data_IF_889512922319
#
_entry.id   IF_889512922319
#
_cell.length_a   1.000
_cell.length_b   1.000
_cell.length_c   1.000
_cell.angle_alpha   90.00
_cell.angle_beta   90.00
_cell.angle_gamma   90.00
#
_symmetry.space_group_name_H-M   'P 1'
#
loop_
_entity.id
_entity.type
_entity.pdbx_description
1 polymer ?
#
# COMPACT_ATOMS: atom_id res chain seq x y z
N UNK A 1 -21.81 11.74 28.08
CA UNK A 1 -21.31 10.50 28.03
C UNK A 1 -19.71 10.37 27.56
N UNK A 2 -19.25 9.87 28.41
CA UNK A 2 -17.52 9.72 28.41
C UNK A 2 -17.85 9.09 26.89
N UNK A 3 -16.97 9.01 25.98
CA UNK A 3 -16.57 8.13 24.54
C UNK A 3 -15.82 6.97 24.95
N UNK A 4 -16.09 6.60 25.09
CA UNK A 4 -15.79 5.04 25.56
C UNK A 4 -14.60 4.79 24.44
N UNK A 5 -13.47 4.67 25.25
CA UNK A 5 -12.11 4.48 24.36
C UNK A 5 -11.88 3.13 23.41
N UNK A 6 -11.71 2.86 22.26
CA UNK A 6 -11.69 1.65 21.81
C UNK A 6 -10.06 1.90 21.00
N UNK A 7 -9.61 0.35 21.00
CA UNK A 7 -8.44 -0.05 21.25
C UNK A 7 -8.14 -0.29 19.16
N UNK A 8 -6.77 0.78 19.05
CA UNK A 8 -6.65 0.75 17.49
C UNK A 8 -7.13 -0.54 16.51
N UNK A 9 -7.48 -1.17 15.56
CA UNK A 9 -7.30 -2.26 14.47
C UNK A 9 -6.23 -2.73 14.69
N UNK A 10 -5.20 -2.66 14.33
CA UNK A 10 -3.83 -3.28 13.84
C UNK A 10 -3.37 -3.67 14.92
N UNK A 11 -3.57 -2.99 16.32
CA UNK A 11 -3.66 -3.61 17.60
C UNK A 11 -3.99 -5.05 17.62
N UNK A 12 -5.03 -4.84 17.78
CA UNK A 12 -5.93 -5.44 18.23
C UNK A 12 -5.78 -7.30 17.22
N UNK A 13 -5.49 -6.20 16.04
CA UNK A 13 -5.23 -7.73 14.80
C UNK A 13 -3.81 -8.56 15.41
N UNK A 14 -2.68 -8.05 15.20
CA UNK A 14 -1.68 -8.95 16.20
C UNK A 14 -1.78 -9.27 17.21
N UNK A 15 -2.86 -9.00 18.38
CA UNK A 15 -3.05 -9.67 19.34
C UNK A 15 -4.04 -10.07 20.14
N UNK A 16 -5.33 -9.70 19.63
CA UNK A 16 -6.58 -10.49 20.18
C UNK A 16 -6.98 -11.04 19.53
N UNK A 17 -7.21 -10.63 17.79
CA UNK A 17 -7.80 -11.51 16.53
C UNK A 17 -7.24 -13.14 16.52
N UNK A 18 -5.82 -13.07 16.67
CA UNK A 18 -5.26 -14.22 16.67
C UNK A 18 -6.28 -15.35 17.58
N UNK A 19 -7.09 -15.00 18.52
CA UNK A 19 -7.90 -15.75 18.83
C UNK A 19 -9.60 -16.69 18.34
N UNK A 20 -9.25 -17.69 18.11
CA UNK A 20 -10.36 -18.12 17.86
C UNK A 20 -12.06 -17.37 17.78
N UNK A 21 -11.87 -17.16 19.68
CA UNK A 21 -13.03 -16.30 20.16
C UNK A 21 -13.36 -15.05 19.51
N UNK A 22 -12.49 -14.18 19.01
CA UNK A 22 -12.54 -12.85 18.10
C UNK A 22 -12.52 -13.37 16.71
N UNK A 23 -12.60 -14.08 16.21
CA UNK A 23 -13.04 -14.29 14.52
C UNK A 23 -14.09 -13.62 14.16
N UNK A 24 -14.92 -13.23 14.91
CA UNK A 24 -16.42 -12.60 14.51
C UNK A 24 -16.15 -11.28 13.93
N UNK A 25 -14.97 -10.25 14.55
CA UNK A 25 -14.72 -9.71 14.11
C UNK A 25 -14.15 -9.52 13.06
N UNK A 26 -12.90 -10.13 12.34
CA UNK A 26 -12.37 -10.81 11.29
C UNK A 26 -13.60 -10.59 10.59
N UNK A 27 -14.64 -12.07 10.58
CA UNK A 27 -15.42 -11.71 9.48
C UNK A 27 -16.39 -11.07 9.30
N UNK A 28 -16.57 -10.28 10.41
CA UNK A 28 -17.53 -9.00 10.12
C UNK A 28 -16.86 -7.82 8.65
N UNK A 29 -15.41 -7.84 9.04
CA UNK A 29 -15.03 -7.44 8.47
C UNK A 29 -14.26 -7.25 6.48
N UNK A 30 -14.04 -8.03 7.24
CA UNK A 30 -14.23 -9.49 5.76
C UNK A 30 -15.11 -9.37 4.73
N UNK A 31 -15.92 -10.25 5.33
CA UNK A 31 -17.52 -10.12 4.76
C UNK A 31 -18.02 -8.64 3.78
N UNK A 32 -17.56 -7.62 4.32
CA UNK A 32 -18.32 -5.91 4.65
C UNK A 32 -17.26 -5.94 3.02
N UNK A 33 -15.86 -6.16 3.37
CA UNK A 33 -15.12 -5.57 2.43
C UNK A 33 -15.11 -6.51 1.11
N UNK A 34 -14.85 -8.04 1.07
CA UNK A 34 -14.74 -8.80 -0.22
C UNK A 34 -16.48 -8.68 -0.92
N UNK A 35 -17.55 -8.57 0.08
CA UNK A 35 -18.69 -8.86 -0.25
C UNK A 35 -19.40 -9.87 -0.26
N UNK A 36 -18.93 -11.30 0.60
CA UNK A 36 -18.90 -12.63 0.06
C UNK A 36 -18.84 -12.80 1.67
N UNK A 37 -19.49 -13.69 1.80
CA UNK A 37 -19.52 -14.14 3.56
C UNK A 37 -18.37 -14.79 3.98
N UNK A 38 -17.60 -14.74 4.66
CA UNK A 38 -16.46 -15.26 4.97
C UNK A 38 -16.57 -15.65 6.66
N UNK A 39 -15.97 -16.91 6.96
CA UNK A 39 -15.62 -17.27 7.95
C UNK A 39 -14.54 -17.60 7.92
N UNK A 40 -13.32 -17.11 8.93
CA UNK A 40 -11.67 -17.32 9.02
C UNK A 40 -12.47 -18.66 9.83
N UNK A 41 -11.42 -19.96 9.32
CA UNK A 41 -11.14 -20.84 10.21
C UNK A 41 -10.19 -21.63 10.70
N UNK A 42 -9.00 -20.65 11.19
CA UNK A 42 -7.86 -20.89 11.09
C UNK A 42 -6.50 -19.39 10.61
N UNK A 43 -5.80 -19.24 11.69
CA UNK A 43 -4.68 -18.41 11.17
C UNK A 43 -3.40 -19.08 10.90
N UNK A 44 -2.92 -18.35 9.98
CA UNK A 44 -1.54 -18.92 9.42
C UNK A 44 -0.46 -18.33 10.42
N UNK A 45 0.46 -19.43 11.27
CA UNK A 45 2.11 -18.78 11.18
C UNK A 45 2.49 -18.86 10.51
N UNK A 46 2.82 -17.81 9.42
CA UNK A 46 3.82 -17.70 8.05
C UNK A 46 4.99 -17.69 8.42
N UNK A 47 5.88 -18.54 7.67
CA UNK A 47 7.52 -18.88 8.17
C UNK A 47 8.46 -17.50 8.16
N UNK A 48 7.96 -16.35 7.39
CA UNK A 48 8.41 -15.23 7.22
C UNK A 48 8.67 -14.55 8.17
N UNK A 49 7.93 -15.32 9.74
CA UNK A 49 8.47 -14.60 10.73
C UNK A 49 9.70 -15.37 11.50
N UNK A 50 10.29 -16.09 10.94
CA UNK A 50 11.48 -16.95 11.67
C UNK A 50 13.28 -16.97 10.53
N UNK A 51 13.26 -16.43 9.63
CA UNK A 51 14.51 -16.48 9.00
C UNK A 51 15.18 -15.15 9.60
N UNK A 52 16.54 -14.96 9.44
CA UNK A 52 17.79 -14.17 9.26
C UNK A 52 17.42 -12.59 8.87
N UNK A 53 17.50 -11.69 10.15
CA UNK A 53 17.61 -10.15 9.88
C UNK A 53 18.22 -9.78 8.66
N UNK A 54 18.46 -10.57 7.59
CA UNK A 54 19.32 -10.34 6.41
C UNK A 54 18.01 -10.10 4.90
N UNK A 55 16.88 -11.46 5.15
CA UNK A 55 15.90 -11.66 4.46
C UNK A 55 15.06 -10.22 4.13
N UNK A 56 14.89 -10.03 3.62
CA UNK A 56 13.64 -8.77 2.89
C UNK A 56 12.26 -9.60 3.58
N UNK A 57 12.21 -9.28 5.08
CA UNK A 57 10.71 -10.13 5.50
C UNK A 57 9.62 -9.44 5.00
N UNK A 58 8.78 -9.98 3.75
CA UNK A 58 7.52 -10.02 3.94
C UNK A 58 7.01 -10.22 5.41
N UNK A 59 6.79 -9.22 6.49
CA UNK A 59 5.86 -9.56 7.35
C UNK A 59 4.48 -9.11 7.21
N UNK A 60 3.65 -9.94 7.07
CA UNK A 60 2.08 -9.72 7.30
C UNK A 60 1.82 -9.74 8.28
N UNK A 61 0.93 -8.83 8.77
CA UNK A 61 0.10 -8.45 10.20
C UNK A 61 -0.69 -9.68 10.50
N UNK A 62 -1.12 -10.52 9.24
CA UNK A 62 -2.10 -11.54 9.61
C UNK A 62 -2.00 -12.51 8.34
N UNK A 63 -2.03 -13.61 8.28
CA UNK A 63 -2.64 -14.52 7.25
C UNK A 63 -3.91 -15.70 7.58
N UNK A 64 -4.73 -16.32 7.13
CA UNK A 64 -5.75 -16.79 8.09
C UNK A 64 -6.68 -17.58 6.23
N UNK A 65 -7.38 -18.60 6.82
CA UNK A 65 -7.81 -19.07 5.85
C UNK A 65 -9.47 -19.48 6.05
N UNK A 66 -10.42 -18.97 5.07
CA UNK A 66 -11.77 -19.01 5.33
C UNK A 66 -12.12 -20.74 4.95
N UNK A 67 -13.49 -20.62 5.01
CA UNK A 67 -14.23 -21.47 4.72
C UNK A 67 -14.50 -22.31 3.28
N UNK A 68 -13.85 -21.60 2.50
CA UNK A 68 -13.59 -21.92 0.99
C UNK A 68 -11.99 -22.59 0.63
N UNK A 69 -10.77 -22.50 1.91
CA UNK A 69 -9.84 -22.96 1.57
C UNK A 69 -8.97 -22.09 0.62
N UNK A 70 -9.60 -20.29 1.15
CA UNK A 70 -9.41 -19.60 0.33
C UNK A 70 -8.04 -18.41 1.33
N UNK A 71 -6.58 -18.23 1.00
CA UNK A 71 -6.13 -17.79 2.03
C UNK A 71 -6.15 -16.29 1.73
N UNK A 72 -6.13 -15.46 3.03
CA UNK A 72 -6.54 -14.17 3.63
C UNK A 72 -5.22 -13.43 3.87
N UNK A 73 -4.39 -12.74 2.81
CA UNK A 73 -3.69 -11.75 4.03
C UNK A 73 -3.88 -10.52 4.46
N UNK A 74 -4.28 -10.22 5.37
CA UNK A 74 -4.15 -8.91 6.08
C UNK A 74 -2.22 -8.09 6.01
N UNK A 75 -2.69 -6.89 5.65
CA UNK A 75 -1.48 -6.17 6.01
C UNK A 75 -1.94 -4.98 6.25
N UNK A 76 -0.97 -3.83 7.50
CA UNK A 76 -1.31 -2.21 7.82
C UNK A 76 -0.01 -1.77 7.71
N UNK A 77 -0.13 -1.00 7.04
CA UNK A 77 0.94 0.30 6.72
C UNK A 77 1.25 1.21 7.06
N UNK A 78 1.59 1.85 7.95
CA UNK A 78 1.73 3.70 8.46
C UNK A 78 2.18 4.40 7.51
N UNK A 79 3.39 3.51 6.98
CA UNK A 79 4.66 4.33 6.00
C UNK A 79 4.69 4.15 4.79
N UNK A 80 5.22 5.69 4.01
CA UNK A 80 5.00 5.52 2.30
C UNK A 80 6.32 4.42 2.41
N UNK A 81 5.62 3.47 1.38
CA UNK A 81 6.59 2.92 0.79
C UNK A 81 6.65 3.36 -1.02
N UNK A 82 7.68 3.65 -1.26
CA UNK A 82 7.51 3.82 -3.04
C UNK A 82 7.65 3.18 -4.24
N UNK A 83 7.76 1.59 -3.40
CA UNK A 83 7.94 0.33 -4.50
C UNK A 83 6.56 -1.14 -3.65
N UNK A 84 5.38 -0.09 -3.00
CA UNK A 84 4.50 -0.67 -2.16
C UNK A 84 4.18 -1.68 -3.33
N UNK A 85 3.91 -1.48 -4.61
CA UNK A 85 2.83 -2.25 -5.46
C UNK A 85 3.74 -3.64 -5.21
N UNK A 86 5.05 -3.27 -5.64
CA UNK A 86 6.20 -4.46 -6.05
C UNK A 86 6.03 -5.05 -4.74
N UNK A 87 6.25 -4.76 -3.40
CA UNK A 87 5.83 -5.73 -2.32
C UNK A 87 4.43 -6.75 -2.43
N UNK A 88 3.26 -5.75 -2.73
CA UNK A 88 2.33 -6.33 -2.88
C UNK A 88 2.13 -7.78 -3.47
N UNK A 89 3.04 -7.24 -4.48
CA UNK A 89 3.38 -8.07 -5.70
C UNK A 89 3.88 -9.81 -5.10
N UNK A 90 5.33 -9.70 -4.86
CA UNK A 90 6.07 -10.02 -4.09
C UNK A 90 5.51 -11.38 -3.00
N UNK A 91 4.60 -10.40 -1.98
CA UNK A 91 4.00 -10.48 -0.78
C UNK A 91 2.94 -11.98 -0.92
N UNK A 92 2.15 -12.01 -2.35
CA UNK A 92 1.23 -12.66 -2.76
C UNK A 92 1.65 -13.52 -3.44
N UNK A 93 2.64 -13.57 -4.16
CA UNK A 93 3.76 -14.63 -4.75
C UNK A 93 4.21 -15.45 -3.90
N UNK A 94 4.99 -15.04 -2.83
CA UNK A 94 5.38 -16.04 -1.89
C UNK A 94 4.21 -16.77 -1.13
N UNK A 95 3.07 -16.40 -0.91
CA UNK A 95 2.35 -17.08 0.15
C UNK A 95 1.85 -18.15 -1.20
N UNK A 96 1.57 -17.97 -2.17
CA UNK A 96 1.04 -19.15 -3.28
C UNK A 96 2.25 -20.07 -3.23
N UNK A 97 3.70 -20.12 -3.13
CA UNK A 97 4.76 -20.95 -2.86
C UNK A 97 4.96 -21.52 -1.78
N UNK A 98 4.24 -20.90 -1.10
CA UNK A 98 4.92 -21.66 0.76
C UNK A 98 3.61 -22.62 0.08
N UNK A 99 2.40 -22.41 0.07
CA UNK A 99 1.43 -22.89 0.25
C UNK A 99 1.51 -24.28 -1.10
N UNK A 100 1.94 -24.30 -1.89
CA UNK A 100 2.21 -25.54 -2.86
C UNK A 100 3.60 -26.33 -2.84
N UNK A 101 3.49 -27.48 -2.73
CA UNK A 101 4.72 -28.08 -2.66
C UNK A 101 5.57 -28.74 -3.56
N UNK A 102 6.39 -28.67 -3.94
CA UNK A 102 6.95 -29.36 -4.89
C UNK A 102 6.24 -30.50 -5.33
N UNK A 103 6.12 -30.77 -6.98
CA UNK A 103 5.19 -32.18 -7.67
C UNK A 103 3.75 -31.70 -6.82
N UNK A 104 3.11 -31.17 -6.64
CA UNK A 104 1.70 -30.84 -6.09
C UNK A 104 1.29 -30.28 -7.58
N UNK A 105 -0.18 -30.84 -8.17
CA UNK A 105 -0.43 -30.14 -9.33
C UNK A 105 -1.12 -28.92 -9.02
N UNK A 106 -0.93 -27.78 -10.32
CA UNK A 106 -1.60 -26.56 -9.83
C UNK A 106 -2.77 -26.70 -9.61
N UNK A 107 -3.34 -27.43 -9.82
CA UNK A 107 -4.73 -27.05 -9.17
C UNK A 107 -5.67 -27.03 -7.68
N UNK A 108 -3.93 -27.36 -7.02
CA UNK A 108 -4.39 -26.69 -5.51
C UNK A 108 -3.71 -25.77 -5.27
N UNK A 109 -3.64 -24.83 -6.49
CA UNK A 109 -3.22 -23.17 -6.32
C UNK A 109 -4.38 -22.58 -5.42
N UNK A 110 -3.73 -22.12 -4.40
CA UNK A 110 -5.25 -21.67 -3.48
C UNK A 110 -5.40 -19.91 -4.13
N UNK A 111 -6.51 -19.92 -3.96
CA UNK A 111 -6.91 -18.20 -4.20
C UNK A 111 -6.62 -17.53 -2.80
N UNK A 112 -5.72 -16.34 -3.56
CA UNK A 112 -4.98 -15.10 -2.48
C UNK A 112 -6.03 -14.02 -2.38
N UNK A 113 -6.71 -13.70 -1.42
CA UNK A 113 -6.87 -12.30 -1.15
C UNK A 113 -5.70 -11.58 -0.80
N UNK A 114 -5.73 -10.24 -0.92
CA UNK A 114 -4.38 -9.82 -0.40
C UNK A 114 -4.96 -8.22 -0.05
N UNK A 115 -5.30 -7.99 1.42
CA UNK A 115 -6.18 -6.88 1.76
C UNK A 115 -4.93 -6.18 2.52
N UNK A 116 -4.78 -4.41 2.34
CA UNK A 116 -3.26 -3.45 2.58
C UNK A 116 -4.61 -2.53 3.35
N UNK A 117 -4.35 -2.04 4.15
CA UNK A 117 -4.79 -1.33 4.65
C UNK A 117 -3.04 -0.20 5.04
N UNK A 118 -4.11 1.30 4.18
CA UNK A 118 -2.85 2.42 3.78
C UNK A 118 -2.86 3.43 4.75
N UNK A 119 -2.15 3.83 5.79
CA UNK A 119 -2.49 5.64 6.11
C UNK A 119 -1.42 6.53 5.43
N UNK A 120 -0.87 5.96 4.68
CA UNK A 120 -0.25 6.44 3.28
C UNK A 120 -1.13 6.45 2.21
N UNK A 121 -0.50 7.84 1.15
CA UNK A 121 -1.18 7.91 -0.12
C UNK A 121 -0.56 7.17 -1.15
N UNK A 122 -1.17 6.57 -1.76
CA UNK A 122 -0.24 5.22 -2.27
C UNK A 122 -1.09 5.48 -3.85
N UNK A 123 0.27 5.55 -4.89
CA UNK A 123 -0.52 6.13 -6.27
C UNK A 123 -1.21 7.39 -6.39
N UNK A 124 -1.91 7.52 -7.21
CA UNK A 124 -2.77 9.02 -8.13
C UNK A 124 -4.53 7.96 -8.19
N UNK A 125 -5.04 8.66 -7.56
CA UNK A 125 -6.68 8.08 -7.89
C UNK A 125 -7.39 9.05 -6.45
N UNK A 126 -8.49 9.38 -6.63
CA UNK A 126 -10.04 10.14 -5.87
C UNK A 126 -10.25 9.34 -4.59
N UNK A 127 -10.43 8.12 -5.10
CA UNK A 127 -11.12 7.02 -3.87
C UNK A 127 -10.59 6.16 -2.97
N UNK A 128 -11.07 5.69 -2.15
CA UNK A 128 -10.37 5.34 -1.07
C UNK A 128 -10.14 4.28 -0.45
N UNK A 129 -11.08 3.21 -1.89
CA UNK A 129 -10.85 1.58 -1.64
C UNK A 129 -10.74 1.28 -3.37
N UNK A 130 -9.51 0.32 -3.95
CA UNK A 130 -9.43 0.28 -4.90
C UNK A 130 -9.27 -1.86 -4.96
N UNK A 131 -10.10 -2.10 -5.95
CA UNK A 131 -9.75 -3.19 -6.54
C UNK A 131 -8.91 -3.93 -7.26
N UNK A 132 -7.91 -4.54 -7.41
CA UNK A 132 -7.31 -5.48 -8.40
C UNK A 132 -7.71 -6.79 -8.47
N UNK A 133 -8.44 -7.15 -9.98
CA UNK A 133 -8.30 -8.15 -10.07
C UNK A 133 -7.91 -8.58 -11.32
N UNK A 134 -7.22 -10.06 -11.92
CA UNK A 134 -6.74 -10.42 -13.26
C UNK A 134 -8.28 -10.67 -14.22
N UNK A 135 -8.01 -10.22 -15.27
CA UNK A 135 -9.23 -10.19 -16.29
C UNK A 135 -8.32 -10.41 -17.52
N UNK A 136 -8.84 -11.19 -18.07
CA UNK A 136 -8.64 -11.54 -19.29
C UNK A 136 -9.38 -11.31 -20.71
N UNK A 137 -8.91 -10.27 -21.19
CA UNK A 137 -9.82 -9.55 -22.25
C UNK A 137 -9.24 -9.42 -23.90
N UNK A 138 -10.33 -10.19 -24.49
CA UNK A 138 -9.60 -10.70 -26.19
C UNK A 138 -9.11 -9.45 -26.77
N UNK A 139 -8.45 -9.03 -27.33
CA UNK A 139 -7.65 -7.69 -28.14
C UNK A 139 -8.27 -7.75 -29.27
N UNK A 140 -9.54 -8.50 -30.38
CA UNK A 140 -10.18 -8.48 -31.22
C UNK A 140 -11.41 -8.03 -31.15
N UNK A 141 -11.83 -8.90 -30.21
CA UNK A 141 -13.12 -8.72 -29.92
C UNK A 141 -14.03 -7.96 -28.44
N UNK A 142 -13.14 -7.60 -27.90
CA UNK A 142 -13.01 -7.28 -26.39
C UNK A 142 -13.79 -7.97 -25.39
N UNK A 143 -14.14 -9.27 -25.78
CA UNK A 143 -14.87 -10.11 -25.03
C UNK A 143 -14.08 -10.26 -23.48
N UNK A 144 -14.69 -10.72 -22.91
CA UNK A 144 -14.34 -11.31 -21.36
C UNK A 144 -13.75 -12.57 -21.66
N UNK A 145 -12.41 -13.78 -21.41
CA UNK A 145 -12.20 -15.05 -21.31
C UNK A 145 -12.74 -15.54 -20.31
N UNK A 146 -13.78 -16.57 -20.37
CA UNK A 146 -14.45 -16.92 -18.77
C UNK A 146 -13.80 -18.87 -19.46
N UNK A 147 -14.35 -19.43 -18.10
CA UNK A 147 -14.09 -20.62 -17.81
C UNK A 147 -14.73 -21.67 -18.66
N UNK A 148 -14.23 -23.12 -19.12
CA UNK A 148 -15.38 -23.71 -20.12
C UNK A 148 -16.04 -24.40 -19.13
N UNK A 149 -16.94 -25.10 -19.47
CA UNK A 149 -18.10 -25.67 -18.40
C UNK A 149 -17.01 -27.08 -17.91
N UNK A 150 -16.18 -27.75 -18.53
CA UNK A 150 -15.86 -28.53 -17.98
C UNK A 150 -14.34 -27.92 -16.31
N UNK A 151 -13.97 -26.77 -17.15
CA UNK A 151 -13.31 -25.92 -15.72
C UNK A 151 -14.21 -25.89 -14.70
N UNK A 152 -14.93 -25.19 -14.88
CA UNK A 152 -16.35 -24.52 -14.03
C UNK A 152 -16.74 -25.93 -13.43
N UNK A 153 -16.97 -26.89 -13.31
CA UNK A 153 -17.33 -27.97 -13.07
C UNK A 153 -15.73 -28.78 -11.97
N UNK A 154 -14.70 -28.38 -11.86
CA UNK A 154 -13.61 -28.74 -11.65
C UNK A 154 -12.99 -28.13 -10.57
N UNK A 155 -13.32 -27.02 -10.97
CA UNK A 155 -12.63 -25.56 -10.22
C UNK A 155 -14.03 -24.92 -9.28
N UNK A 156 -15.07 -25.24 -9.37
CA UNK A 156 -16.36 -24.57 -8.93
C UNK A 156 -15.94 -22.56 -9.03
N UNK A 157 -15.21 -22.42 -9.99
CA UNK A 157 -15.21 -20.91 -10.73
C UNK A 157 -15.83 -20.62 -12.00
N UNK A 158 -16.04 -19.61 -12.20
CA UNK A 158 -16.47 -18.78 -13.79
C UNK A 158 -15.94 -18.66 -14.25
N UNK A 159 -14.82 -17.43 -14.01
CA UNK A 159 -14.08 -16.95 -14.26
C UNK A 159 -12.88 -16.99 -13.84
N UNK A 160 -11.81 -17.01 -14.79
CA UNK A 160 -10.34 -16.82 -14.28
C UNK A 160 -10.06 -16.08 -13.04
N UNK A 161 -10.68 -14.83 -12.70
CA UNK A 161 -10.60 -13.68 -12.04
C UNK A 161 -10.88 -14.42 -10.26
N UNK A 162 -11.63 -15.81 -10.54
CA UNK A 162 -11.61 -16.73 -9.18
C UNK A 162 -10.91 -17.53 -8.58
N UNK A 163 -9.83 -18.10 -9.66
CA UNK A 163 -8.59 -18.15 -9.39
C UNK A 163 -7.47 -17.41 -9.12
N UNK A 164 -6.99 -16.25 -9.79
CA UNK A 164 -6.02 -15.39 -9.38
C UNK A 164 -6.28 -14.71 -8.53
N UNK A 165 -4.92 -13.98 -7.86
CA UNK A 165 -5.11 -12.90 -6.78
C UNK A 165 -5.80 -11.88 -7.24
N UNK A 166 -7.07 -11.56 -6.23
CA UNK A 166 -7.03 -10.10 -5.60
C UNK A 166 -6.98 -9.71 -4.86
N UNK A 167 -6.43 -8.13 -4.77
CA UNK A 167 -6.24 -6.66 -4.19
C UNK A 167 -6.68 -6.29 -4.16
N UNK A 168 -6.76 -6.16 -2.81
CA UNK A 168 -7.98 -4.25 -1.88
C UNK A 168 -6.73 -3.52 -1.21
N UNK A 169 -6.72 -2.58 -1.86
CA UNK A 169 -6.04 -1.31 -1.21
C UNK A 169 -7.03 -0.48 -0.56
N UNK A 170 -6.64 -0.13 0.77
CA UNK A 170 -7.78 0.60 1.79
C UNK A 170 -6.39 1.95 1.82
N UNK A 171 -7.10 3.23 1.22
CA UNK A 171 -6.54 4.55 1.77
C UNK A 171 -7.28 5.03 2.91
N UNK A 172 -7.11 4.75 3.66
CA UNK A 172 -7.90 5.64 4.77
C UNK A 172 -8.18 6.91 5.44
N UNK A 173 -6.44 7.75 4.78
CA UNK A 173 -6.25 8.92 5.05
C UNK A 173 -7.20 9.75 4.35
N UNK A 174 -7.96 9.18 2.45
CA UNK A 174 -8.42 9.08 1.53
C UNK A 174 -10.27 9.80 2.29
N UNK A 175 -10.41 8.88 3.33
CA UNK A 175 -11.83 8.82 3.41
C UNK A 175 -12.04 9.57 4.03
N UNK A 176 -13.35 10.06 4.02
CA UNK A 176 -14.18 11.53 4.03
C UNK A 176 -14.92 11.51 5.44
N UNK A 177 -14.76 10.70 6.31
CA UNK A 177 -15.26 10.41 7.58
C UNK A 177 -16.80 10.63 7.35
N UNK A 178 -17.33 10.70 6.27
CA UNK A 178 -18.81 10.53 5.79
C UNK A 178 -19.33 8.56 5.40
N UNK A 179 -19.85 8.05 7.23
CA UNK A 179 -19.96 6.49 6.60
C UNK A 179 -21.04 6.23 5.57
N UNK A 180 -20.95 6.03 4.34
CA UNK A 180 -22.64 5.82 3.25
C UNK A 180 -23.15 4.72 3.43
N UNK A 181 -22.27 3.36 3.58
CA UNK A 181 -22.48 2.18 3.63
C UNK A 181 -22.06 1.40 4.71
N UNK A 182 -22.21 0.15 5.26
CA UNK A 182 -21.67 -0.91 6.18
C UNK A 182 -20.06 -0.90 5.83
N UNK A 183 -19.63 -0.58 4.48
CA UNK A 183 -17.86 -0.64 4.94
C UNK A 183 -17.29 0.88 5.02
N UNK A 184 -18.05 1.42 4.77
CA UNK A 184 -17.68 2.93 5.12
C UNK A 184 -17.27 2.39 6.63
N UNK A 185 -18.60 2.35 7.53
CA UNK A 185 -18.28 2.57 8.76
C UNK A 185 -17.20 1.34 9.20
N UNK A 186 -16.74 0.47 8.58
CA UNK A 186 -15.27 -0.18 8.70
C UNK A 186 -14.12 0.75 9.04
N UNK A 187 -14.38 1.66 7.27
CA UNK A 187 -13.25 2.37 7.47
C UNK A 187 -13.58 3.77 8.35
N UNK A 188 -14.60 4.33 8.99
CA UNK A 188 -14.12 4.96 10.18
C UNK A 188 -13.75 4.69 10.71
N UNK A 189 -13.93 3.17 11.22
CA UNK A 189 -13.13 2.37 12.60
C UNK A 189 -11.66 2.29 12.44
N UNK A 190 -11.45 2.00 11.47
CA UNK A 190 -10.03 1.94 11.21
C UNK A 190 -9.11 3.14 11.14
N UNK A 191 -9.93 4.71 10.83
CA UNK A 191 -8.99 5.59 10.56
C UNK A 191 -9.29 6.70 12.08
N UNK A 192 -10.67 6.41 12.92
CA UNK A 192 -10.77 6.86 13.73
C UNK A 192 -10.76 6.09 15.05
N UNK A 193 -10.57 4.58 14.94
CA UNK A 193 -10.82 4.47 16.12
C UNK A 193 -11.75 4.30 17.36
N UNK A 194 -12.86 4.60 16.20
CA UNK A 194 -14.07 4.88 16.85
C UNK A 194 -15.35 4.69 15.93
N UNK A 195 -16.53 4.21 16.40
CA UNK A 195 -17.82 3.90 15.92
C UNK A 195 -18.71 4.97 15.19
N UNK A 196 -19.00 5.15 14.06
CA UNK A 196 -19.82 5.84 13.62
C UNK A 196 -21.32 5.77 14.57
N UNK A 197 -22.10 6.96 14.40
CA UNK A 197 -23.11 6.05 15.22
C UNK A 197 -23.91 5.88 14.24
N UNK A 198 -24.71 4.73 14.97
CA UNK A 198 -25.89 4.19 14.46
C UNK A 198 -25.45 3.26 13.19
N UNK A 199 -24.23 2.54 13.63
CA UNK A 199 -23.37 1.61 12.52
C UNK A 199 -24.35 0.17 12.53
N UNK A 200 -24.41 -0.29 11.35
CA UNK A 200 -25.02 -1.22 11.12
C UNK A 200 -23.89 -2.71 10.60
N UNK A 201 -22.36 -2.56 10.17
CA UNK A 201 -22.11 -2.92 9.67
C UNK A 201 -21.70 -4.62 10.39
N UNK A 202 -21.66 -5.93 10.14
CA UNK A 202 -21.34 -7.07 10.61
C UNK A 202 -19.77 -6.53 11.37
N UNK A 203 -19.75 -7.48 12.34
CA UNK A 203 -18.51 -7.39 13.83
C UNK A 203 -18.18 -6.14 14.25
N UNK A 204 -19.50 -5.01 13.91
CA UNK A 204 -18.69 -3.87 14.72
C UNK A 204 -19.37 -3.82 15.93
N UNK A 205 -20.44 -4.54 15.91
CA UNK A 205 -20.85 -4.81 17.35
C UNK A 205 -20.14 -5.32 18.80
N UNK A 206 -19.51 -6.06 17.77
CA UNK A 206 -18.57 -7.02 18.76
C UNK A 206 -16.90 -6.22 18.83
N UNK A 207 -16.78 -5.56 17.90
CA UNK A 207 -15.39 -4.77 18.07
C UNK A 207 -16.32 -3.37 19.61
N UNK A 208 -16.82 -3.09 19.21
CA UNK A 208 -18.06 -2.05 20.71
C UNK A 208 -17.57 -3.11 21.87
N UNK A 209 -18.01 -4.12 22.00
CA UNK A 209 -17.91 -4.81 23.23
C UNK A 209 -16.77 -5.79 23.24
N UNK A 210 -16.05 -5.79 22.04
CA UNK A 210 -14.62 -6.67 22.91
C UNK A 210 -13.68 -5.83 22.46
N UNK A 211 -13.01 -4.74 22.10
CA UNK A 211 -12.39 -4.16 21.69
C UNK A 211 -12.26 -2.29 22.57
N UNK A 212 -12.74 -2.98 23.66
CA UNK A 212 -12.34 -1.42 24.66
C UNK A 212 -11.21 -1.46 25.75
N UNK A 213 -10.90 -0.56 25.49
CA UNK A 213 -9.49 -0.05 26.35
C UNK A 213 -9.81 -0.05 27.88
N UNK A 214 -11.05 0.31 28.20
CA UNK A 214 -11.51 -0.28 29.86
C UNK A 214 -11.24 -2.14 29.94
N UNK A 215 -11.73 -2.78 29.01
CA UNK A 215 -11.53 -4.45 29.29
C UNK A 215 -10.43 -5.13 29.76
N UNK A 216 -9.43 -4.33 29.31
CA UNK A 216 -7.41 -4.37 28.91
C UNK A 216 -7.00 -4.70 30.83
N UNK A 217 -6.85 -6.04 30.91
CA UNK A 217 -5.91 -6.07 32.16
C UNK A 217 -4.86 -4.65 32.10
N UNK A 218 -4.22 -4.43 33.72
CA UNK A 218 -3.07 -3.24 33.69
C UNK A 218 -1.66 -3.49 32.89
N UNK A 219 -1.09 -5.15 33.23
CA UNK A 219 -0.38 -5.27 31.68
C UNK A 219 -0.61 -4.79 30.31
N UNK A 220 -1.70 -5.39 29.54
CA UNK A 220 -1.81 -4.83 28.61
C UNK A 220 -1.90 -3.24 28.07
N UNK A 221 -2.72 -2.65 29.43
CA UNK A 221 -2.93 -1.42 28.77
C UNK A 221 -1.50 -0.69 29.38
N UNK A 222 -0.62 -1.22 29.41
CA UNK A 222 1.09 -0.80 29.57
C UNK A 222 1.52 -1.02 28.33
N UNK A 223 1.66 -1.67 27.71
CA UNK A 223 2.04 -2.51 26.01
C UNK A 223 0.98 -1.75 25.37
N UNK A 224 -0.15 -1.43 25.28
CA UNK A 224 -1.14 -0.52 24.39
C UNK A 224 -0.27 0.81 24.38
N UNK A 225 -0.12 1.43 25.49
CA UNK A 225 -0.20 2.63 25.22
C UNK A 225 1.58 2.77 25.18
N UNK A 226 2.32 2.08 25.29
CA UNK A 226 3.79 1.59 24.57
C UNK A 226 3.70 1.51 23.67
N UNK A 227 2.82 0.98 22.89
CA UNK A 227 2.60 0.71 21.09
C UNK A 227 2.33 2.13 20.49
N UNK A 228 1.50 2.50 20.78
CA UNK A 228 0.94 3.84 20.93
C UNK A 228 1.94 5.28 20.65
N UNK A 229 2.63 5.48 21.81
CA UNK A 229 4.11 6.37 21.93
C UNK A 229 4.93 5.79 20.63
N UNK A 230 5.43 4.23 20.37
CA UNK A 230 6.14 3.76 19.41
C UNK A 230 5.58 4.32 18.03
N UNK A 231 4.21 4.29 17.65
CA UNK A 231 3.70 4.91 16.51
C UNK A 231 3.70 5.84 16.63
N UNK A 232 3.51 7.10 17.15
CA UNK A 232 3.43 8.03 17.05
C UNK A 232 5.39 9.05 17.02
N UNK A 233 5.91 8.47 17.82
CA UNK A 233 7.58 8.36 17.22
C UNK A 233 7.70 8.07 16.28
N UNK A 234 7.40 7.07 15.76
CA UNK A 234 8.15 6.99 14.22
C UNK A 234 7.21 7.35 13.46
N UNK A 235 6.22 7.96 13.63
CA UNK A 235 5.32 9.08 12.40
C UNK A 235 6.42 10.31 12.55
N UNK A 236 6.41 10.97 13.91
CA UNK A 236 7.18 12.71 14.12
C UNK A 236 8.78 12.13 13.38
N UNK A 237 9.62 10.84 13.22
CA UNK A 237 10.87 11.13 12.70
C UNK A 237 10.59 10.22 11.65
N UNK A 238 9.50 10.39 11.11
CA UNK A 238 9.34 10.31 9.49
C UNK A 238 9.10 11.08 8.72
N UNK A 239 8.25 12.40 9.21
CA UNK A 239 8.02 13.70 8.98
C UNK A 239 9.32 14.39 9.33
N UNK A 240 10.03 14.61 9.99
CA UNK A 240 11.46 15.05 10.44
C UNK A 240 12.18 15.19 9.29
N UNK A 241 12.42 13.56 8.64
CA UNK A 241 13.55 13.15 7.39
C UNK A 241 12.84 13.57 5.95
N UNK A 242 11.33 13.87 6.08
CA UNK A 242 10.79 14.13 4.92
C UNK A 242 11.05 15.81 5.10
N UNK A 243 10.53 16.05 5.86
CA UNK A 243 10.93 18.01 5.64
C UNK A 243 12.41 18.05 5.53
N UNK A 244 13.51 17.44 6.20
CA UNK A 244 14.40 17.79 6.28
C UNK A 244 15.14 17.37 4.41
N UNK A 245 14.69 16.16 4.09
CA UNK A 245 14.72 16.03 2.57
C UNK A 245 14.53 17.05 1.61
N UNK A 246 13.25 17.18 1.77
CA UNK A 246 12.42 18.56 1.06
C UNK A 246 13.68 19.66 1.33
N UNK A 247 13.72 20.35 2.18
CA UNK A 247 14.82 21.99 2.30
C UNK A 247 15.84 21.43 1.55
N UNK A 248 16.52 19.91 1.65
CA UNK A 248 17.91 19.85 0.97
C UNK A 248 17.37 20.15 -0.56
N UNK A 249 16.46 19.31 -0.94
CA UNK A 249 16.36 18.81 -2.45
C UNK A 249 15.99 20.53 -2.96
N UNK A 250 15.17 21.13 -1.94
CA UNK A 250 15.17 22.38 -2.67
C UNK A 250 16.54 23.30 -3.17
N UNK A 251 17.48 23.83 -1.72
CA UNK A 251 18.73 23.89 -1.70
C UNK A 251 19.79 23.41 -2.93
N UNK A 252 19.53 22.51 -3.09
CA UNK A 252 20.06 21.54 -3.80
C UNK A 252 19.68 22.02 -5.56
N UNK A 253 18.18 21.74 -5.62
CA UNK A 253 17.79 22.63 -6.92
C UNK A 253 17.65 24.17 -7.34
N UNK A 254 17.73 24.74 -6.46
CA UNK A 254 18.07 26.28 -6.25
C UNK A 254 19.56 26.03 -6.72
N UNK A 255 20.63 25.48 -6.41
CA UNK A 255 22.22 25.88 -6.76
C UNK A 255 21.57 25.27 -8.19
N UNK A 256 21.18 24.81 -8.76
CA UNK A 256 21.95 23.60 -9.98
C UNK A 256 21.16 24.61 -11.41
N UNK A 257 19.71 24.82 -10.30
CA UNK A 257 18.99 25.84 -11.82
C UNK A 257 20.16 27.15 -11.77
N UNK A 258 19.88 27.32 -10.97
CA UNK A 258 21.24 29.01 -10.84
C UNK A 258 22.34 28.95 -12.11
N UNK A 259 23.54 27.87 -11.58
CA UNK A 259 24.22 26.93 -12.18
C UNK A 259 23.96 26.87 -14.13
N UNK A 260 23.11 25.62 -14.26
CA UNK A 260 21.89 25.83 -15.28
C UNK A 260 21.66 27.16 -16.21
N UNK A 261 20.87 27.91 -15.59
CA UNK A 261 20.51 29.36 -16.35
C UNK A 261 21.60 30.15 -16.31
N UNK A 262 23.02 30.08 -15.56
CA UNK A 262 23.78 30.81 -16.30
C UNK A 262 24.84 30.49 -17.40
N UNK A 263 24.60 29.05 -17.22
CA UNK A 263 25.14 28.28 -18.71
C UNK A 263 23.71 28.65 -19.97
N UNK A 264 22.79 28.53 -19.41
CA UNK A 264 21.89 28.74 -20.90
C UNK A 264 22.20 30.39 -21.41
N UNK A 265 22.19 31.46 -20.20
CA UNK A 265 22.47 32.55 -21.00
C UNK A 265 24.04 32.71 -21.40
N UNK A 266 25.01 32.32 -21.49
CA UNK A 266 26.17 32.52 -21.72
C UNK A 266 26.07 31.64 -23.10
N UNK A 267 25.62 30.38 -23.59
CA UNK A 267 25.02 29.84 -24.85
C UNK A 267 24.39 30.59 -25.87
N UNK A 268 23.48 31.61 -24.89
CA UNK A 268 22.62 32.41 -25.66
C UNK A 268 23.49 33.81 -26.13
N UNK A 269 24.56 34.46 -25.62
CA UNK A 269 25.32 34.91 -25.97
C UNK A 269 26.45 34.77 -26.97
N UNK A 270 27.19 33.20 -26.49
CA UNK A 270 27.70 32.71 -28.03
C UNK A 270 26.52 33.11 -29.37
N UNK A 271 25.55 32.66 -29.64
CA UNK A 271 24.90 32.07 -30.63
C UNK A 271 24.76 33.68 -30.92
N UNK A 272 24.33 34.75 -30.05
CA UNK A 272 23.79 36.46 -30.30
C UNK A 272 25.27 37.15 -31.23
N UNK A 273 26.34 36.77 -30.55
CA UNK A 273 27.82 37.13 -31.00
C UNK A 273 27.67 36.53 -32.65
N UNK A 274 27.88 35.32 -32.62
CA UNK A 274 28.08 34.35 -33.38
C UNK A 274 27.56 35.25 -34.76
N UNK A 275 26.43 35.31 -34.83
CA UNK A 275 24.90 35.94 -35.53
C UNK A 275 25.71 37.21 -36.23
N UNK A 276 26.15 37.67 -35.14
CA UNK A 276 26.28 39.19 -35.29
C UNK A 276 28.50 39.25 -36.45
N UNK A 277 28.70 38.39 -36.36
CA UNK A 277 30.05 38.43 -37.00
C UNK A 277 31.36 38.36 -36.31
N UNK A 278 31.28 38.15 -34.94
CA UNK A 278 31.83 38.14 -33.82
C UNK A 278 33.40 36.89 -34.22
N UNK A 279 34.44 36.80 -33.90
CA UNK A 279 35.29 35.40 -34.19
C UNK A 279 35.11 35.00 -32.76
N UNK A 280 35.52 33.45 -32.65
CA UNK A 280 35.41 32.67 -31.76
C UNK A 280 36.18 32.95 -30.21
N UNK A 281 37.49 33.45 -30.47
CA UNK A 281 38.46 34.35 -29.69
C UNK A 281 37.64 35.48 -28.57
N UNK A 282 37.25 36.04 -29.42
CA UNK A 282 36.37 37.78 -28.77
C UNK A 282 34.90 36.54 -27.99
N UNK A 283 34.26 35.74 -28.14
CA UNK A 283 33.32 35.07 -27.58
C UNK A 283 33.95 34.47 -26.53
N UNK A 284 35.04 33.94 -26.90
CA UNK A 284 35.44 33.34 -25.73
C UNK A 284 36.09 34.23 -24.37
N UNK A 285 36.33 35.30 -25.00
CA UNK A 285 37.13 36.40 -24.23
C UNK A 285 35.60 36.95 -23.03
N UNK A 286 34.12 36.85 -24.08
CA UNK A 286 33.07 37.49 -23.08
C UNK A 286 32.20 36.92 -22.66
N UNK A 287 32.52 35.39 -22.89
CA UNK A 287 31.75 34.15 -21.99
C UNK A 287 32.60 33.78 -21.34
N UNK A 288 33.77 33.29 -21.01
CA UNK A 288 34.55 32.86 -20.34
C UNK A 288 34.73 30.85 -20.98
N UNK A 289 33.95 30.79 -22.26
CA UNK A 289 34.24 29.18 -22.79
C UNK A 289 35.08 28.99 -23.34
N UNK A 290 35.67 28.00 -23.77
CA UNK A 290 36.24 27.80 -24.17
C UNK A 290 36.65 27.54 -25.86
N UNK A 291 37.46 27.94 -26.58
CA UNK A 291 37.22 27.85 -28.28
C UNK A 291 36.82 26.73 -28.48
N UNK A 292 36.77 25.19 -28.07
CA UNK A 292 36.42 23.99 -28.36
C UNK A 292 34.79 23.67 -27.86
N UNK A 293 34.99 24.51 -26.92
CA UNK A 293 33.08 24.56 -26.06
C UNK A 293 32.52 25.29 -27.20
N UNK A 294 32.57 26.49 -27.65
CA UNK A 294 31.79 27.28 -28.70
C UNK A 294 31.78 26.91 -29.75
N UNK A 295 32.78 26.10 -30.63
CA UNK A 295 32.51 25.01 -31.83
C UNK A 295 31.45 24.10 -31.56
N UNK A 296 31.36 23.53 -30.42
CA UNK A 296 30.33 22.19 -30.34
C UNK A 296 29.27 23.15 -29.77
N UNK A 297 29.01 24.37 -29.51
CA UNK A 297 27.85 25.00 -29.19
C UNK A 297 27.11 25.51 -30.73
N UNK A 298 27.82 25.77 -31.42
CA UNK A 298 27.37 26.38 -32.48
C UNK A 298 27.51 24.61 -33.57
N UNK A 299 27.84 23.92 -33.15
CA UNK A 299 27.64 22.85 -34.63
C UNK A 299 26.11 22.20 -33.51
N UNK A 300 26.07 22.27 -32.77
CA UNK A 300 24.44 21.65 -32.27
C UNK A 300 23.24 22.30 -32.45
N UNK A 301 23.38 24.05 -33.12
CA UNK A 301 22.51 24.60 -32.99
C UNK A 301 22.82 25.11 -34.30
#
# INVERSE_FOLDING_TARGET
MSSRVLISFDWAMKRLLRNKANFGILNGFLTELIKDEISVQHILESESNRENERDKSNRLDLLCVNQKDELIAIEIQYFVEPDYFHRCLFGVSKIITEYLSKGDPYSLVKKVYSINILYFDLGKGIDYVYIGRTNFVGMHHSDTLMLSEKQVKMFDKKEPSGIFPEYYLLKINKFDNLAKNTLDEWIYFLKNTKLPKNYKAKGLQLVDNQLRYDNMDAATKIKYKKYQKNLLVSKDMLEGAWETGLLEGEAKGKTQGKIEGKIEGKIEIVLKCHSKGFDIITISGITGFSEDEIKNILNKN
#
